data_IF_129735169515
#
_entry.id   IF_129735169515
#
_cell.length_a   1.000
_cell.length_b   1.000
_cell.length_c   1.000
_cell.angle_alpha   90.00
_cell.angle_beta   90.00
_cell.angle_gamma   90.00
#
_symmetry.space_group_name_H-M   'P 1'
#
loop_
_entity.id
_entity.type
_entity.pdbx_description
1 polymer ?
#
# COMPACT_ATOMS: atom_id res chain seq x y z
N UNK A 1 -8.92 1.73 1.05
CA UNK A 1 -8.50 1.12 0.77
C UNK A 1 -8.08 1.04 -0.69
N UNK A 2 -7.26 0.64 -0.52
CA UNK A 2 -6.47 0.82 -2.27
C UNK A 2 -6.02 -0.82 -2.96
N UNK A 3 -5.74 -1.11 -4.05
CA UNK A 3 -5.79 -2.20 -4.51
C UNK A 3 -5.18 -1.94 -5.43
N UNK A 4 -3.97 -2.46 -5.72
CA UNK A 4 -2.58 -2.70 -6.79
C UNK A 4 -2.57 -4.01 -7.66
N UNK A 5 -1.88 -3.99 -8.46
CA UNK A 5 -1.96 -5.44 -9.31
C UNK A 5 -0.68 -5.84 -8.72
N UNK A 6 -0.36 -6.53 -9.11
CA UNK A 6 0.86 -7.57 -8.45
C UNK A 6 2.45 -7.30 -8.84
N UNK A 7 2.01 -6.28 -10.17
CA UNK A 7 3.39 -6.01 -11.12
C UNK A 7 3.77 -4.23 -10.49
N UNK A 8 2.48 -3.86 -9.86
CA UNK A 8 2.96 -2.41 -9.25
C UNK A 8 3.48 -2.11 -7.99
N UNK A 9 4.93 -2.68 -8.19
CA UNK A 9 5.29 -2.90 -6.84
C UNK A 9 6.07 -1.13 -6.45
N UNK A 10 6.46 -0.46 -7.48
CA UNK A 10 6.65 0.93 -7.95
C UNK A 10 5.52 1.92 -6.99
N UNK A 11 4.55 1.52 -7.84
CA UNK A 11 3.39 2.03 -7.23
C UNK A 11 3.06 2.30 -5.41
N UNK A 12 3.50 0.93 -5.07
CA UNK A 12 3.08 0.47 -4.13
C UNK A 12 4.18 1.31 -3.27
N UNK A 13 4.95 1.23 -3.23
CA UNK A 13 6.43 1.78 -2.64
C UNK A 13 6.39 3.37 -3.09
N UNK A 14 5.68 4.15 -3.54
CA UNK A 14 5.36 5.61 -3.84
C UNK A 14 3.98 5.77 -2.62
N UNK A 15 3.45 5.00 -2.76
CA UNK A 15 2.23 4.98 -2.36
C UNK A 15 2.44 4.81 -0.29
N UNK A 16 3.24 3.77 0.02
CA UNK A 16 3.15 3.24 1.36
C UNK A 16 4.48 4.65 2.10
N UNK A 17 5.48 5.37 1.14
CA UNK A 17 6.47 6.09 1.30
C UNK A 17 5.59 7.36 1.79
N UNK A 18 4.59 7.61 0.92
CA UNK A 18 3.57 9.29 1.23
C UNK A 18 3.22 9.03 2.63
N UNK A 19 2.19 7.89 2.64
CA UNK A 19 1.63 7.77 4.27
C UNK A 19 2.26 7.78 5.41
N UNK A 20 3.44 7.58 5.13
CA UNK A 20 4.79 7.48 6.10
C UNK A 20 4.80 8.60 6.39
N UNK A 21 5.09 9.40 5.42
CA UNK A 21 5.70 10.87 5.96
C UNK A 21 4.41 11.82 6.29
N UNK A 22 3.34 11.56 6.01
CA UNK A 22 1.76 11.90 6.67
C UNK A 22 1.83 11.20 8.10
N UNK A 23 2.39 10.52 8.53
CA UNK A 23 2.57 9.79 10.08
C UNK A 23 1.32 9.11 10.09
N UNK A 24 1.25 8.36 9.02
CA UNK A 24 0.23 7.54 9.34
C UNK A 24 0.45 6.11 9.16
N UNK A 25 -0.21 4.99 9.53
CA UNK A 25 -0.01 3.80 9.59
C UNK A 25 -0.82 3.39 8.35
N UNK A 26 0.36 1.99 7.88
CA UNK A 26 0.14 1.17 6.53
C UNK A 26 0.28 -0.35 7.08
N UNK A 27 -0.98 -0.77 6.41
CA UNK A 27 -0.74 -2.34 6.41
C UNK A 27 -0.69 -2.22 5.01
N UNK A 28 0.20 -3.65 4.21
CA UNK A 28 -0.12 -3.53 2.84
C UNK A 28 -0.02 -5.80 2.95
N UNK A 29 -1.01 -6.09 2.20
CA UNK A 29 -0.64 -7.49 2.45
C UNK A 29 -1.05 -8.26 0.82
N UNK A 30 -0.54 -9.39 1.11
CA UNK A 30 -0.56 -10.00 -0.77
C UNK A 30 -2.43 -10.78 -0.86
N UNK A 31 -2.92 -10.41 -1.43
CA UNK A 31 -4.27 -11.13 -1.68
C UNK A 31 -4.23 -11.48 -2.93
N UNK A 32 -3.61 -13.15 -3.27
CA UNK A 32 -3.92 -13.89 -4.51
C UNK A 32 -2.88 -13.07 -5.28
N UNK A 33 -3.22 -12.31 -6.23
CA UNK A 33 -2.84 -11.27 -7.27
C UNK A 33 -2.43 -9.86 -6.96
N UNK A 34 -3.13 -9.29 -5.94
CA UNK A 34 -3.50 -8.03 -5.70
C UNK A 34 -2.48 -7.26 -4.85
N UNK A 35 -2.21 -6.49 -4.56
CA UNK A 35 -1.50 -5.94 -3.30
C UNK A 35 -2.69 -5.19 -2.44
N UNK A 36 -3.09 -5.08 -1.51
CA UNK A 36 -4.23 -4.80 -0.23
C UNK A 36 -4.06 -4.14 0.43
N UNK A 37 -4.00 -2.55 0.08
CA UNK A 37 -3.32 -1.31 1.24
C UNK A 37 -4.74 -0.71 1.89
N UNK A 38 -4.09 -1.10 3.44
CA UNK A 38 -4.66 -0.28 4.34
C UNK A 38 -4.01 0.66 4.70
N UNK A 39 -4.63 1.72 5.15
CA UNK A 39 -4.84 2.94 5.62
C UNK A 39 -4.78 2.74 7.44
N UNK A 40 -4.27 3.36 8.58
CA UNK A 40 -4.76 3.09 9.82
C UNK A 40 -3.58 4.39 9.98
N UNK A 41 -4.55 4.78 11.47
CA UNK A 41 -3.70 6.31 12.17
C UNK A 41 -2.69 5.65 13.43
#
# INVERSE_FOLDING_TARGET
MIYLYLNETQKLAEIVAELVKLNMGVVAELHGNRWHIEVTK
#
